data_IF_821464361135
#
_entry.id   IF_821464361135
#
_cell.length_a   1.000
_cell.length_b   1.000
_cell.length_c   1.000
_cell.angle_alpha   90.00
_cell.angle_beta   90.00
_cell.angle_gamma   90.00
#
_symmetry.space_group_name_H-M   'P 1'
#
loop_
_entity.id
_entity.type
_entity.pdbx_description
1 polymer ?
#
# COMPACT_ATOMS: atom_id res chain seq x y z
N UNK A 1 1.39 26.51 -6.74
CA UNK A 1 1.31 27.26 -5.43
C UNK A 1 1.65 26.79 -3.83
N UNK A 2 2.25 27.59 -3.05
CA UNK A 2 2.67 27.42 -2.10
C UNK A 2 1.86 27.58 -0.80
N UNK A 3 1.48 27.05 0.16
CA UNK A 3 0.49 27.40 1.18
C UNK A 3 1.62 28.27 1.94
N UNK A 4 0.78 29.43 1.80
CA UNK A 4 1.50 30.42 2.84
C UNK A 4 0.34 30.68 4.48
N UNK A 5 0.96 31.32 5.04
CA UNK A 5 -0.22 31.59 6.40
C UNK A 5 -1.13 32.97 6.17
N UNK A 6 -1.11 33.80 5.09
CA UNK A 6 -1.73 34.80 4.58
C UNK A 6 -3.23 33.90 3.94
N UNK A 7 -3.01 33.04 3.10
CA UNK A 7 -4.03 32.28 2.31
C UNK A 7 -4.50 31.24 3.54
N UNK A 8 -4.07 30.98 4.23
CA UNK A 8 -4.74 29.88 5.71
C UNK A 8 -5.94 30.86 6.24
N UNK A 9 -5.12 32.14 6.73
CA UNK A 9 -5.92 32.90 7.63
C UNK A 9 -6.94 33.75 6.90
N UNK A 10 -7.28 33.97 5.65
CA UNK A 10 -8.08 34.34 4.70
C UNK A 10 -9.07 33.60 3.93
N UNK A 11 -8.79 31.99 4.59
CA UNK A 11 -9.38 31.14 3.95
C UNK A 11 -11.03 31.16 4.66
N UNK A 12 -12.18 30.45 4.22
CA UNK A 12 -13.63 30.44 4.33
C UNK A 12 -13.19 29.65 5.43
N UNK A 13 -13.85 29.98 6.38
CA UNK A 13 -14.49 28.99 7.95
C UNK A 13 -15.84 29.46 8.04
N UNK A 14 -16.28 28.05 8.23
CA UNK A 14 -17.72 28.29 8.60
C UNK A 14 -18.02 26.55 9.47
N UNK A 15 -19.10 26.57 10.31
CA UNK A 15 -19.40 25.96 11.01
C UNK A 15 -20.50 24.58 10.58
N UNK A 16 -20.20 23.43 10.54
CA UNK A 16 -21.45 22.37 9.93
C UNK A 16 -21.81 21.74 10.85
N UNK A 17 -23.22 21.53 11.17
CA UNK A 17 -23.95 20.68 11.50
C UNK A 17 -24.31 19.87 11.17
N UNK A 18 -23.72 18.67 11.75
CA UNK A 18 -23.90 17.61 11.04
C UNK A 18 -24.67 16.86 11.91
N UNK A 19 -26.00 16.53 11.78
CA UNK A 19 -27.39 16.08 11.64
C UNK A 19 -27.62 16.14 13.19
N UNK A 20 -26.77 16.23 14.35
CA UNK A 20 -27.15 16.01 15.65
C UNK A 20 -28.18 16.62 16.23
N UNK A 21 -28.49 17.75 15.65
CA UNK A 21 -29.59 19.06 16.13
C UNK A 21 -29.07 19.45 16.99
N UNK A 22 -27.60 19.36 17.73
CA UNK A 22 -27.48 19.62 18.80
C UNK A 22 -25.88 20.65 18.20
N UNK A 23 -25.94 22.05 17.82
CA UNK A 23 -25.39 23.48 17.73
C UNK A 23 -24.14 22.53 17.29
N UNK A 24 -23.93 23.97 16.19
CA UNK A 24 -22.93 23.92 15.09
C UNK A 24 -21.44 24.02 15.77
N UNK A 25 -21.08 22.94 16.12
CA UNK A 25 -19.86 22.35 16.76
C UNK A 25 -18.41 21.98 16.23
N UNK A 26 -19.18 21.74 15.01
CA UNK A 26 -17.42 21.27 13.91
C UNK A 26 -17.12 22.46 12.70
N UNK A 27 -16.13 23.13 13.13
CA UNK A 27 -15.08 24.15 12.58
C UNK A 27 -14.30 23.56 10.85
N UNK A 28 -14.50 24.03 9.73
CA UNK A 28 -14.75 23.47 8.60
C UNK A 28 -13.74 24.56 8.03
N UNK A 29 -12.56 24.19 7.88
CA UNK A 29 -11.56 25.56 6.74
C UNK A 29 -11.50 24.86 5.73
N UNK A 30 -11.55 25.65 4.50
CA UNK A 30 -11.84 25.41 2.92
C UNK A 30 -10.86 26.17 2.43
N UNK A 31 -9.85 25.42 1.96
CA UNK A 31 -9.03 25.54 1.01
C UNK A 31 -8.75 25.08 -0.28
N UNK A 32 -10.11 25.20 -0.99
CA UNK A 32 -10.18 24.82 -2.57
C UNK A 32 -9.71 25.80 -3.84
N UNK A 33 -9.18 25.03 -4.70
CA UNK A 33 -9.37 25.61 -5.51
C UNK A 33 -8.06 26.79 -5.89
N UNK A 34 -6.97 26.37 -5.03
CA UNK A 34 -5.77 27.36 -4.37
C UNK A 34 -4.59 27.01 -5.29
N UNK A 35 -4.54 25.76 -6.36
CA UNK A 35 -3.43 25.27 -7.10
C UNK A 35 -2.38 24.84 -5.59
N UNK A 36 -2.60 24.46 -4.82
CA UNK A 36 -1.69 24.12 -3.49
C UNK A 36 -0.96 22.98 -4.02
N UNK A 37 0.19 22.91 -3.97
CA UNK A 37 1.00 22.14 -3.78
C UNK A 37 1.98 21.75 -3.10
N UNK A 38 2.36 20.36 -2.85
CA UNK A 38 3.06 20.41 -1.42
C UNK A 38 4.77 20.74 -1.32
N UNK A 39 4.67 21.29 0.06
CA UNK A 39 5.74 22.09 0.46
C UNK A 39 6.12 20.97 1.55
N UNK A 40 7.00 20.10 1.46
CA UNK A 40 7.34 18.99 2.73
C UNK A 40 7.55 19.41 4.18
N UNK A 41 8.08 20.46 4.05
CA UNK A 41 8.97 21.29 5.14
C UNK A 41 7.69 22.26 5.49
N UNK A 42 7.32 22.89 4.48
CA UNK A 42 6.84 24.42 5.06
C UNK A 42 5.42 24.14 5.22
N UNK A 43 5.00 23.50 4.74
CA UNK A 43 3.01 23.40 4.65
C UNK A 43 2.58 23.02 5.67
N UNK A 44 3.39 21.89 6.49
CA UNK A 44 3.02 21.23 7.71
C UNK A 44 3.06 22.04 8.60
N UNK A 45 4.08 23.01 8.84
CA UNK A 45 4.34 24.08 9.64
C UNK A 45 3.76 25.03 9.32
N UNK A 46 3.11 26.03 8.72
CA UNK A 46 2.04 26.56 8.59
C UNK A 46 0.97 26.04 9.15
N UNK A 47 0.83 24.97 8.72
CA UNK A 47 -0.50 24.16 9.22
C UNK A 47 -0.93 24.22 10.92
N UNK A 48 0.30 23.28 11.54
CA UNK A 48 0.88 22.97 12.90
C UNK A 48 0.07 24.96 13.63
N UNK A 49 0.85 25.92 12.72
CA UNK A 49 0.81 26.95 14.02
C UNK A 49 -0.10 28.18 13.68
N UNK A 50 -1.08 28.02 12.38
CA UNK A 50 -2.10 28.90 11.82
C UNK A 50 -2.89 28.02 11.88
N UNK A 51 -3.37 26.81 11.72
CA UNK A 51 -4.34 26.64 12.00
C UNK A 51 -5.82 26.55 13.19
N UNK A 52 -6.72 26.69 12.92
CA UNK A 52 -7.15 26.63 14.66
C UNK A 52 -7.74 25.60 14.99
N UNK A 53 -7.38 25.59 16.37
CA UNK A 53 -7.36 24.33 17.22
C UNK A 53 -8.11 23.49 17.47
N UNK A 54 -9.31 23.93 17.00
CA UNK A 54 -10.76 23.64 17.03
C UNK A 54 -10.87 23.36 15.64
N UNK A 55 -10.61 22.65 14.76
CA UNK A 55 -10.91 22.40 13.35
C UNK A 55 -11.08 21.11 13.27
N UNK A 56 -12.81 21.03 13.00
CA UNK A 56 -13.03 19.24 13.09
C UNK A 56 -12.33 19.04 11.38
N UNK A 57 -13.05 19.56 10.42
CA UNK A 57 -12.78 19.48 9.20
C UNK A 57 -12.22 20.03 8.03
N UNK A 58 -11.12 19.85 7.56
CA UNK A 58 -10.14 20.41 6.89
C UNK A 58 -10.20 19.73 5.26
N UNK A 59 -10.65 20.93 3.98
CA UNK A 59 -10.94 20.91 2.72
C UNK A 59 -9.85 21.04 1.86
N UNK A 60 -9.45 19.87 1.40
CA UNK A 60 -7.89 20.67 0.31
C UNK A 60 -8.68 20.06 -1.15
N UNK A 61 -10.21 20.11 -1.09
CA UNK A 61 -10.37 19.85 -2.52
C UNK A 61 -9.78 20.60 -3.69
N UNK A 62 -9.62 20.22 -4.94
CA UNK A 62 -9.23 20.88 -6.05
C UNK A 62 -7.73 21.57 -5.88
N UNK A 63 -6.93 20.62 -5.84
CA UNK A 63 -5.40 21.48 -5.80
C UNK A 63 -4.38 20.22 -6.53
N UNK A 64 -3.02 20.60 -6.53
CA UNK A 64 -2.41 20.27 -7.00
C UNK A 64 -1.09 19.46 -5.84
N UNK A 65 -2.10 18.77 -4.28
CA UNK A 65 -1.00 18.07 -3.90
C UNK A 65 -0.70 16.50 -4.37
N UNK A 66 0.31 16.84 -3.93
CA UNK A 66 1.18 14.65 -4.72
C UNK A 66 1.14 14.03 -3.45
N UNK A 67 0.79 14.49 -2.71
CA UNK A 67 1.23 13.38 -0.81
C UNK A 67 0.28 14.04 -0.08
N UNK A 68 0.22 13.18 0.95
CA UNK A 68 -0.63 13.90 2.10
C UNK A 68 0.30 14.95 2.80
N UNK A 69 -0.48 15.93 3.72
CA UNK A 69 0.56 16.99 4.16
C UNK A 69 0.68 16.18 5.57
N UNK A 70 1.59 16.48 6.27
CA UNK A 70 2.17 15.85 7.79
C UNK A 70 0.99 16.66 8.58
N UNK A 71 -0.21 15.95 9.31
CA UNK A 71 -1.19 16.34 10.40
C UNK A 71 -1.34 15.78 11.23
N UNK A 72 -0.10 15.22 12.15
CA UNK A 72 -0.36 14.50 13.34
C UNK A 72 -0.46 15.40 13.90
N UNK A 73 0.32 16.68 14.44
CA UNK A 73 -0.19 17.53 15.62
C UNK A 73 -1.51 17.76 15.37
N UNK A 74 -2.59 17.95 14.47
CA UNK A 74 -3.70 18.03 14.53
C UNK A 74 -4.88 17.31 14.99
N UNK A 75 -4.44 17.21 15.98
CA UNK A 75 -5.71 16.04 17.12
C UNK A 75 -6.85 16.11 17.14
N UNK A 76 -7.64 17.55 16.64
CA UNK A 76 -8.81 17.67 16.25
C UNK A 76 -9.64 17.54 15.02
N UNK A 77 -8.56 17.13 13.89
CA UNK A 77 -9.60 16.61 12.94
C UNK A 77 -9.99 15.74 12.56
N UNK A 78 -11.04 15.60 12.51
CA UNK A 78 -12.30 14.24 12.36
C UNK A 78 -12.48 13.91 10.79
N UNK A 79 -12.32 14.83 10.01
CA UNK A 79 -12.74 14.53 8.41
C UNK A 79 -11.42 15.30 7.53
N UNK A 80 -10.68 14.60 6.54
CA UNK A 80 -10.18 15.12 5.73
C UNK A 80 -11.03 15.06 4.25
N UNK A 81 -10.45 15.89 3.78
CA UNK A 81 -11.27 16.27 2.09
C UNK A 81 -9.90 16.27 1.14
N UNK A 82 -9.75 15.38 1.09
CA UNK A 82 -8.30 15.45 -0.69
C UNK A 82 -8.98 14.83 -1.59
N UNK A 83 -9.97 15.42 -2.49
CA UNK A 83 -10.93 15.19 -3.49
C UNK A 83 -9.91 15.52 -4.63
N UNK A 84 -9.50 15.14 -5.86
CA UNK A 84 -9.27 15.76 -7.39
C UNK A 84 -7.75 16.78 -6.44
N UNK A 85 -6.91 15.90 -6.06
CA UNK A 85 -5.46 16.31 -6.31
C UNK A 85 -4.66 15.11 -7.08
N UNK A 86 -3.22 15.30 -6.80
CA UNK A 86 -2.43 14.16 -7.20
C UNK A 86 -2.38 13.57 -6.61
N UNK A 87 -2.53 12.86 -5.43
CA UNK A 87 -1.58 12.21 -4.56
C UNK A 87 -1.66 10.77 -5.08
N UNK A 88 -0.67 10.16 -5.22
CA UNK A 88 -0.01 9.09 -5.90
C UNK A 88 0.19 7.46 -4.76
N UNK A 89 0.72 8.54 -3.28
CA UNK A 89 1.22 7.58 -2.00
C UNK A 89 0.52 7.86 -1.01
N UNK A 90 0.17 7.19 -0.17
CA UNK A 90 -1.05 7.13 0.88
C UNK A 90 -0.22 6.56 2.11
N UNK A 91 0.57 8.02 3.14
CA UNK A 91 1.45 7.20 4.32
C UNK A 91 0.23 7.60 5.83
N UNK A 92 -0.26 6.54 6.42
CA UNK A 92 -1.05 6.70 7.64
C UNK A 92 -0.24 7.33 8.64
N UNK A 93 1.03 7.22 8.72
CA UNK A 93 1.67 7.76 9.84
C UNK A 93 1.61 9.68 9.63
N UNK A 94 0.96 9.97 8.71
CA UNK A 94 1.10 11.83 8.65
C UNK A 94 -0.46 11.96 8.46
N UNK A 95 -1.70 10.85 9.17
CA UNK A 95 -2.38 11.16 9.70
C UNK A 95 -3.07 11.52 11.21
N UNK A 96 -4.23 12.57 10.50
CA UNK A 96 -4.04 12.89 12.39
C UNK A 96 -5.15 11.94 13.48
N UNK A 97 -4.46 11.87 14.86
CA UNK A 97 -4.65 10.69 15.37
C UNK A 97 -6.23 10.33 15.57
N UNK A 98 -6.94 11.44 15.81
CA UNK A 98 -8.79 11.34 15.28
C UNK A 98 -9.44 11.39 14.19
N UNK A 99 -8.79 10.80 13.47
CA UNK A 99 -9.70 11.04 12.08
C UNK A 99 -10.40 9.62 12.06
N UNK A 100 -11.92 10.35 11.67
CA UNK A 100 -12.65 9.38 10.93
C UNK A 100 -13.25 9.03 9.83
N UNK A 101 -12.79 10.50 8.83
CA UNK A 101 -13.25 9.96 7.69
C UNK A 101 -11.93 11.23 6.58
N UNK A 102 -11.99 9.76 6.01
CA UNK A 102 -10.83 10.25 4.31
C UNK A 102 -11.47 10.08 3.02
N UNK A 103 -11.49 11.11 2.58
CA UNK A 103 -11.76 10.98 1.05
C UNK A 103 -10.70 11.29 0.52
N UNK A 104 -9.81 10.81 -0.60
CA UNK A 104 -9.10 10.79 -1.70
C UNK A 104 -9.68 10.53 -3.14
N UNK A 105 -10.95 10.63 -3.32
CA UNK A 105 -11.46 10.65 -4.79
C UNK A 105 -11.00 11.38 -5.52
N UNK A 106 -10.74 11.14 -6.91
CA UNK A 106 -9.68 11.57 -7.67
C UNK A 106 -8.43 11.90 -7.47
N UNK A 107 -7.51 11.11 -7.05
CA UNK A 107 -6.23 11.16 -7.15
C UNK A 107 -5.51 10.21 -8.05
N UNK A 108 -4.48 9.98 -8.10
CA UNK A 108 -3.32 9.57 -8.93
C UNK A 108 -2.50 8.14 -8.41
N UNK A 109 -3.69 7.45 -7.41
CA UNK A 109 -3.47 6.18 -6.83
C UNK A 109 -3.35 5.36 -7.77
N UNK A 110 -2.30 4.66 -8.28
CA UNK A 110 -2.27 3.65 -9.43
C UNK A 110 -1.71 2.02 -8.87
N UNK A 111 -0.92 1.68 -7.75
CA UNK A 111 -0.69 0.68 -7.66
C UNK A 111 -1.22 0.29 -6.41
N UNK A 112 -1.61 -1.25 -5.86
CA UNK A 112 -1.49 -1.20 -4.41
C UNK A 112 -0.84 -1.48 -3.45
N UNK A 113 0.71 -1.11 -3.88
CA UNK A 113 1.59 -1.01 -3.27
C UNK A 113 1.79 0.46 -2.46
N UNK A 114 1.15 1.64 -3.01
CA UNK A 114 1.05 2.70 -3.19
C UNK A 114 0.00 2.95 -1.34
N UNK A 115 -1.09 2.06 -1.73
CA UNK A 115 -1.75 1.95 -0.37
C UNK A 115 -1.49 1.31 0.81
N UNK A 116 -0.16 0.34 0.79
CA UNK A 116 0.42 -0.05 1.78
C UNK A 116 0.43 0.66 3.29
N UNK A 117 0.75 1.88 3.05
CA UNK A 117 1.04 2.80 4.57
C UNK A 117 0.04 3.38 5.37
N UNK A 118 -1.57 3.14 4.82
CA UNK A 118 -2.69 2.51 4.97
C UNK A 118 -2.74 1.77 6.52
N UNK A 119 -1.77 0.92 6.21
CA UNK A 119 -1.78 0.02 7.80
C UNK A 119 -1.51 0.68 8.79
N UNK A 120 -0.70 1.87 8.65
CA UNK A 120 -0.24 2.75 9.81
C UNK A 120 -1.37 3.90 10.41
N UNK A 121 -2.45 3.83 9.60
CA UNK A 121 -3.99 4.37 9.96
C UNK A 121 -4.30 4.76 11.10
N UNK A 122 -4.66 5.73 11.48
CA UNK A 122 -5.23 6.01 12.91
C UNK A 122 -6.41 4.50 13.08
N UNK A 123 -6.35 4.19 14.45
CA UNK A 123 -7.41 3.29 14.80
C UNK A 123 -9.02 3.91 14.77
N UNK A 124 -9.12 4.98 14.68
CA UNK A 124 -10.45 5.94 14.65
C UNK A 124 -10.83 6.30 13.45
N UNK A 125 -10.03 5.46 12.09
CA UNK A 125 -10.72 5.62 10.95
C UNK A 125 -11.72 4.67 10.38
N UNK A 126 -12.79 5.17 10.13
CA UNK A 126 -14.10 4.62 10.02
C UNK A 126 -14.63 4.64 8.63
N UNK A 127 -14.26 5.62 7.92
CA UNK A 127 -15.01 5.71 6.27
C UNK A 127 -13.25 6.66 5.66
N UNK A 128 -13.49 5.76 4.66
CA UNK A 128 -12.44 5.64 3.27
C UNK A 128 -12.97 5.95 2.10
N UNK A 129 -12.84 6.64 1.16
CA UNK A 129 -13.49 6.94 -0.32
C UNK A 129 -11.78 6.88 -1.22
N UNK A 130 -11.92 5.95 -1.94
CA UNK A 130 -10.51 6.28 -2.88
C UNK A 130 -11.27 6.00 -4.34
N UNK A 131 -12.33 6.03 -4.98
CA UNK A 131 -13.14 5.97 -6.26
C UNK A 131 -12.46 7.16 -6.96
N UNK A 132 -12.28 6.23 -7.95
CA UNK A 132 -11.79 7.82 -8.95
C UNK A 132 -10.12 7.37 -9.28
N UNK A 133 -9.24 6.20 -8.59
CA UNK A 133 -8.41 6.10 -8.26
C UNK A 133 -8.03 5.03 -9.35
N UNK A 134 -6.94 4.42 -10.35
CA UNK A 134 -6.58 3.71 -11.06
C UNK A 134 -6.46 2.53 -10.26
N UNK A 135 -6.14 2.48 -9.01
CA UNK A 135 -6.03 1.19 -8.16
C UNK A 135 -7.43 0.68 -7.85
N UNK A 136 -8.43 1.79 -7.83
CA UNK A 136 -9.83 1.21 -7.85
C UNK A 136 -10.12 -0.32 -8.66
N UNK A 137 -9.81 -0.07 -10.35
CA UNK A 137 -10.13 -1.34 -11.06
C UNK A 137 -8.88 -2.43 -10.72
N UNK A 138 -8.13 -2.30 -10.26
CA UNK A 138 -7.03 -3.47 -9.70
C UNK A 138 -7.87 -5.07 -9.18
N UNK A 139 -7.78 -5.86 -9.30
CA UNK A 139 -8.28 -7.60 -9.03
C UNK A 139 -7.77 -6.63 -7.54
N UNK A 140 -8.90 -7.28 -5.93
CA UNK A 140 -8.90 -7.85 -5.04
C UNK A 140 -8.40 -6.72 -4.44
N UNK A 141 -8.84 -5.38 -5.05
CA UNK A 141 -8.66 -3.94 -3.98
C UNK A 141 -9.24 -3.78 -2.83
N UNK A 142 -10.83 -4.01 -3.03
CA UNK A 142 -11.10 -4.15 -1.61
C UNK A 142 -10.82 -4.70 -1.09
N UNK A 143 -10.72 -6.33 -1.46
CA UNK A 143 -10.19 -7.51 -0.06
C UNK A 143 -8.76 -6.40 0.35
N UNK A 144 -7.70 -6.34 -0.63
CA UNK A 144 -6.73 -5.63 0.01
C UNK A 144 -6.69 -4.54 1.22
N UNK A 145 -7.56 -3.68 0.96
CA UNK A 145 -8.07 -2.42 1.48
C UNK A 145 -8.42 -2.73 2.90
N UNK A 146 -9.54 -3.37 2.88
CA UNK A 146 -10.15 -3.95 4.29
C UNK A 146 -8.73 -4.94 4.86
N UNK A 147 -8.22 -5.89 4.13
CA UNK A 147 -7.13 -6.56 5.15
C UNK A 147 -5.62 -5.33 5.32
N UNK A 148 -5.41 -4.35 5.30
CA UNK A 148 -4.55 -3.06 5.48
C UNK A 148 -5.09 -2.61 6.67
N UNK A 149 -6.95 -2.12 6.87
CA UNK A 149 -7.46 -1.26 7.36
C UNK A 149 -8.66 -1.71 7.73
N UNK A 150 -8.61 -2.89 9.02
CA UNK A 150 -9.72 -3.48 9.61
C UNK A 150 -10.14 -3.18 10.01
N UNK A 151 -10.00 -1.73 10.30
CA UNK A 151 -10.78 -0.69 11.60
C UNK A 151 -12.27 -0.51 10.72
N UNK A 152 -11.80 -0.56 9.65
CA UNK A 152 -12.65 0.32 8.56
C UNK A 152 -14.58 0.00 8.57
N UNK A 153 -15.24 0.81 8.24
CA UNK A 153 -16.77 0.46 8.74
C UNK A 153 -17.25 0.39 7.19
N UNK A 154 -16.58 1.50 6.69
CA UNK A 154 -17.15 1.88 5.06
C UNK A 154 -16.18 1.97 4.07
N UNK A 155 -16.03 1.48 2.91
CA UNK A 155 -15.06 1.55 1.74
C UNK A 155 -15.73 2.23 0.33
N UNK A 156 -15.44 3.16 -0.26
CA UNK A 156 -16.37 3.98 -1.02
C UNK A 156 -17.61 4.06 -1.22
N UNK A 157 -18.20 4.43 0.05
CA UNK A 157 -19.67 4.47 -0.20
C UNK A 157 -20.42 3.45 0.51
N UNK A 158 -19.98 1.96 0.60
CA UNK A 158 -19.75 0.60 0.85
C UNK A 158 -20.04 0.32 2.33
N UNK A 159 -20.80 0.05 3.13
CA UNK A 159 -20.77 -0.75 4.63
C UNK A 159 -19.95 -1.91 4.18
N UNK A 160 -18.55 -2.28 4.57
CA UNK A 160 -17.99 -3.38 4.76
C UNK A 160 -18.69 -4.55 5.85
N UNK A 161 -19.20 -5.56 5.03
CA UNK A 161 -19.71 -6.43 6.14
C UNK A 161 -18.89 -7.25 6.84
N UNK A 162 -19.09 -8.57 7.35
CA UNK A 162 -17.89 -9.33 8.16
C UNK A 162 -17.32 -10.21 7.43
N UNK A 163 -18.56 -11.09 6.19
CA UNK A 163 -17.69 -11.64 5.46
C UNK A 163 -16.84 -11.08 4.52
N UNK A 164 -16.50 -10.36 4.14
CA UNK A 164 -16.12 -9.50 3.39
C UNK A 164 -14.01 -9.36 4.47
N UNK A 165 -14.64 -8.60 5.54
CA UNK A 165 -13.68 -9.09 6.35
C UNK A 165 -13.12 -10.36 7.11
N UNK A 166 -13.27 -11.10 7.03
CA UNK A 166 -13.14 -12.92 7.18
C UNK A 166 -12.21 -13.03 5.63
N UNK A 167 -12.95 -12.92 4.50
CA UNK A 167 -12.36 -13.38 3.44
C UNK A 167 -11.05 -12.02 3.07
N UNK A 168 -11.03 -11.24 3.92
CA UNK A 168 -9.64 -10.60 3.75
C UNK A 168 -8.43 -10.63 4.92
N UNK A 169 -8.90 -11.52 5.79
CA UNK A 169 -8.06 -11.68 6.71
C UNK A 169 -7.54 -13.24 5.97
N UNK A 170 -8.31 -14.32 5.79
CA UNK A 170 -8.13 -15.31 4.96
C UNK A 170 -6.90 -14.94 3.65
N UNK A 171 -7.70 -14.08 2.88
CA UNK A 171 -6.29 -13.09 1.65
C UNK A 171 -5.19 -12.80 2.32
N UNK A 172 -5.12 -12.07 3.06
CA UNK A 172 -3.54 -11.87 3.89
C UNK A 172 -3.06 -12.98 4.49
N UNK A 173 -3.67 -13.58 4.94
CA UNK A 173 -2.48 -15.31 5.51
C UNK A 173 -1.85 -16.08 3.85
N UNK A 174 -2.95 -15.93 2.90
CA UNK A 174 -2.48 -16.44 1.82
C UNK A 174 -1.05 -15.56 1.46
N UNK A 175 -1.31 -14.48 1.12
CA UNK A 175 -0.11 -13.85 0.46
C UNK A 175 1.00 -13.72 2.00
N UNK A 176 0.84 -13.86 3.17
CA UNK A 176 2.31 -13.88 4.13
C UNK A 176 2.71 -15.56 3.23
N UNK A 177 1.68 -16.58 3.28
CA UNK A 177 2.44 -17.79 3.15
C UNK A 177 3.39 -17.83 1.72
N UNK A 178 2.67 -16.79 0.86
CA UNK A 178 3.57 -16.68 -0.86
C UNK A 178 4.72 -15.94 -0.50
N UNK A 179 4.91 -14.46 -0.12
CA UNK A 179 5.70 -13.95 0.72
C UNK A 179 6.93 -14.74 1.67
N UNK A 180 6.91 -15.60 1.41
CA UNK A 180 8.00 -16.65 2.89
C UNK A 180 8.80 -16.51 1.26
N UNK A 181 8.58 -16.92 0.42
CA UNK A 181 9.77 -17.55 -0.71
C UNK A 181 10.12 -15.79 -1.31
N UNK A 182 11.42 -15.58 -1.15
CA UNK A 182 12.32 -14.60 -1.32
C UNK A 182 12.36 -14.50 -2.96
N UNK A 183 11.88 -14.14 -4.10
CA UNK A 183 11.88 -13.97 -5.17
C UNK A 183 13.17 -12.60 -5.22
N UNK A 184 14.25 -12.83 -5.36
CA UNK A 184 15.45 -12.25 -5.90
C UNK A 184 15.41 -12.09 -6.87
N UNK A 185 14.91 -10.89 -7.78
CA UNK A 185 15.36 -10.76 -8.82
C UNK A 185 16.96 -10.81 -8.84
N UNK A 186 17.25 -11.68 -10.12
CA UNK A 186 18.75 -11.90 -10.58
C UNK A 186 18.11 -12.51 -12.01
N UNK A 187 17.99 -11.57 -13.27
CA UNK A 187 18.54 -11.93 -14.52
C UNK A 187 19.26 -13.04 -14.92
N UNK A 188 19.71 -13.51 -14.19
CA UNK A 188 20.36 -14.75 -14.90
C UNK A 188 19.92 -16.07 -14.59
N UNK A 189 18.75 -16.43 -13.89
CA UNK A 189 18.31 -17.68 -13.30
C UNK A 189 17.37 -18.69 -14.63
N UNK A 190 17.35 -17.93 -15.73
CA UNK A 190 16.50 -18.91 -16.90
C UNK A 190 17.33 -20.31 -17.69
N UNK A 191 18.59 -19.91 -17.21
CA UNK A 191 19.25 -21.16 -17.69
C UNK A 191 19.64 -22.15 -16.94
N UNK A 192 20.10 -21.88 -15.62
CA UNK A 192 20.37 -22.79 -14.28
C UNK A 192 18.86 -23.48 -14.24
N UNK A 193 17.66 -23.00 -14.55
CA UNK A 193 16.46 -23.58 -13.95
C UNK A 193 16.01 -24.68 -15.23
N UNK A 194 16.53 -24.53 -15.81
CA UNK A 194 16.21 -26.11 -17.25
C UNK A 194 17.18 -26.65 -17.55
N UNK A 195 18.58 -26.65 -17.08
CA UNK A 195 19.58 -27.80 -16.50
C UNK A 195 19.37 -28.73 -15.75
N UNK A 196 18.86 -27.79 -14.51
CA UNK A 196 18.38 -28.28 -13.18
C UNK A 196 16.94 -29.34 -13.51
N UNK A 197 16.06 -28.83 -13.94
CA UNK A 197 14.92 -29.60 -14.64
C UNK A 197 15.03 -31.03 -15.90
N UNK A 198 16.06 -30.60 -16.87
CA UNK A 198 16.83 -31.64 -17.31
C UNK A 198 17.26 -32.85 -16.66
N UNK A 199 18.14 -32.75 -15.58
CA UNK A 199 18.70 -33.29 -14.77
C UNK A 199 17.68 -34.51 -13.65
N UNK A 200 17.11 -33.44 -13.38
CA UNK A 200 16.05 -34.45 -12.48
C UNK A 200 14.91 -35.20 -13.44
N UNK A 201 14.43 -35.13 -14.78
CA UNK A 201 14.15 -35.64 -15.13
C UNK A 201 14.34 -37.01 -16.15
N UNK A 202 16.14 -36.47 -16.06
CA UNK A 202 16.82 -37.95 -16.59
C UNK A 202 17.27 -38.78 -15.37
N UNK A 203 17.60 -38.09 -13.96
CA UNK A 203 17.41 -38.97 -13.14
C UNK A 203 16.47 -40.14 -12.55
N UNK A 204 15.33 -39.43 -12.77
CA UNK A 204 13.77 -39.91 -12.43
C UNK A 204 13.86 -41.08 -13.87
N UNK A 205 14.20 -40.46 -14.69
CA UNK A 205 14.08 -41.89 -16.11
C UNK A 205 14.92 -42.95 -15.96
N UNK A 206 16.02 -42.59 -15.05
CA UNK A 206 17.19 -43.80 -15.10
C UNK A 206 16.42 -45.53 -14.54
N UNK A 207 16.98 -46.70 -14.41
CA UNK A 207 17.23 -47.60 -13.76
C UNK A 207 17.56 -47.08 -12.37
N UNK A 208 17.04 -48.33 -10.96
CA UNK A 208 17.45 -47.81 -9.87
C UNK A 208 19.55 -48.41 -9.82
N UNK A 209 19.58 -49.50 -10.61
CA UNK A 209 20.50 -50.14 -10.25
C UNK A 209 21.71 -48.85 -11.15
N UNK A 210 21.47 -48.55 -12.48
CA UNK A 210 22.28 -46.95 -12.56
C UNK A 210 22.52 -45.81 -11.64
N UNK A 211 21.27 -45.38 -11.21
CA UNK A 211 21.78 -44.74 -10.50
C UNK A 211 22.28 -44.82 -8.70
N UNK A 212 22.21 -45.99 -8.33
CA UNK A 212 23.23 -46.57 -7.73
C UNK A 212 24.55 -46.59 -7.73
N UNK A 213 25.16 -47.09 -9.05
CA UNK A 213 26.47 -47.26 -9.56
C UNK A 213 27.27 -45.52 -9.90
N UNK A 214 26.09 -44.35 -9.72
CA UNK A 214 26.77 -43.27 -10.29
C UNK A 214 26.89 -42.96 -8.90
N UNK A 215 25.88 -43.17 -8.07
CA UNK A 215 25.63 -42.32 -6.92
C UNK A 215 27.47 -43.03 -5.68
N UNK A 216 27.60 -44.01 -6.16
CA UNK A 216 29.17 -44.62 -6.28
C UNK A 216 30.49 -44.10 -6.53
N UNK A 217 30.07 -43.69 -7.95
CA UNK A 217 31.27 -42.92 -8.28
C UNK A 217 31.40 -41.47 -8.52
N UNK A 218 30.36 -40.74 -7.69
CA UNK A 218 30.08 -39.64 -7.16
C UNK A 218 30.92 -39.28 -6.07
N UNK A 219 30.59 -40.34 -4.88
CA UNK A 219 31.32 -40.53 -3.84
C UNK A 219 32.63 -40.73 -3.78
N UNK A 220 33.11 -41.19 -4.43
CA UNK A 220 34.54 -42.47 -5.17
C UNK A 220 35.51 -41.00 -5.48
N UNK A 221 34.96 -40.14 -6.26
CA UNK A 221 35.73 -39.29 -7.08
C UNK A 221 36.06 -37.78 -6.13
N UNK A 222 37.55 -38.22 -6.43
CA UNK A 222 38.34 -37.02 -6.00
C UNK A 222 39.04 -35.56 -6.94
N UNK A 223 39.04 -36.03 -7.63
CA UNK A 223 39.26 -35.46 -8.71
C UNK A 223 38.18 -34.18 -9.66
N UNK A 224 38.14 -32.93 -9.84
CA UNK A 224 37.22 -31.99 -10.32
C UNK A 224 36.53 -32.66 -11.90
N UNK A 225 37.62 -33.24 -13.14
CA UNK A 225 37.76 -33.67 -14.05
C UNK A 225 36.46 -34.58 -13.96
N UNK A 226 36.47 -35.69 -12.84
CA UNK A 226 35.62 -36.54 -12.71
C UNK A 226 34.04 -36.32 -12.22
N UNK A 227 33.71 -35.28 -11.65
CA UNK A 227 32.93 -35.02 -11.03
C UNK A 227 31.96 -34.03 -12.39
N UNK A 228 32.75 -33.37 -13.48
CA UNK A 228 32.40 -32.55 -14.15
C UNK A 228 31.87 -33.70 -15.37
N UNK A 229 32.59 -34.68 -15.80
CA UNK A 229 32.24 -35.69 -16.82
C UNK A 229 31.25 -36.22 -16.12
N UNK A 230 30.83 -36.63 -14.94
CA UNK A 230 29.10 -37.24 -14.51
C UNK A 230 28.68 -36.13 -14.70
N UNK A 231 28.48 -35.10 -14.29
CA UNK A 231 27.62 -34.37 -14.42
C UNK A 231 27.39 -33.67 -15.56
N UNK A 232 27.99 -33.97 -16.88
CA UNK A 232 27.57 -33.65 -18.63
C UNK A 232 26.68 -34.81 -18.89
N UNK A 233 27.11 -35.66 -18.21
CA UNK A 233 26.20 -37.00 -18.36
C UNK A 233 24.83 -37.17 -18.00
N UNK A 234 24.41 -36.31 -16.82
CA UNK A 234 22.85 -36.37 -16.31
C UNK A 234 22.82 -34.89 -16.60
N UNK A 235 23.72 -33.49 -17.68
CA UNK A 235 22.61 -32.76 -18.00
C UNK A 235 22.42 -32.81 -19.67
N UNK A 236 21.91 -33.91 -19.97
CA UNK A 236 22.04 -34.52 -21.25
C UNK A 236 22.83 -33.81 -22.94
N UNK A 237 24.20 -33.49 -22.30
CA UNK A 237 25.25 -33.07 -23.30
C UNK A 237 25.86 -33.99 -23.74
N UNK A 238 25.78 -34.26 -25.10
CA UNK A 238 26.23 -35.30 -25.90
C UNK A 238 27.24 -34.50 -26.39
#
# INVERSE_FOLDING_TARGET
MKLTPGALLDAPKYYNDIGNGLYNTELTVVLRDLQLENDNDAMPAVLAKYLPTATHILDFTNNELSAIPDLRTQASISTLLLSRNRIFKVDGYCLPCHLRSLTLANNGIAKLEDLQGLSNSPKTLQNLVLRGNQACYLEDYRLCIISLVPQLQALDFTKISDEERQKARLFRLSDANNKKEPKQHDDHKDTLDKETEIMNIVVNKMDTDVRANLKKQLANATTLDEMERIEKLLSGGV
#
